data_IF_423960737045
#
_entry.id   IF_423960737045
#
_cell.length_a   1.000
_cell.length_b   1.000
_cell.length_c   1.000
_cell.angle_alpha   90.00
_cell.angle_beta   90.00
_cell.angle_gamma   90.00
#
_symmetry.space_group_name_H-M   'P 1'
#
loop_
_entity.id
_entity.type
_entity.pdbx_description
1 polymer ?
#
# COMPACT_ATOMS: atom_id res chain seq x y z
N UNK A 1 6.02 9.81 78.02
CA UNK A 1 6.22 10.94 76.65
C UNK A 1 6.55 10.51 75.30
N UNK A 2 5.70 10.93 74.65
CA UNK A 2 6.41 11.47 73.14
C UNK A 2 7.22 10.51 72.26
N UNK A 3 6.45 8.88 71.78
CA UNK A 3 7.12 8.76 70.70
C UNK A 3 7.16 9.71 69.14
N UNK A 4 7.76 9.25 68.80
CA UNK A 4 8.01 10.24 67.41
C UNK A 4 7.51 10.20 66.16
N UNK A 5 6.29 11.44 65.58
CA UNK A 5 5.81 11.34 64.44
C UNK A 5 7.28 10.71 63.09
N UNK A 6 6.55 10.07 62.39
CA UNK A 6 7.10 9.91 61.07
C UNK A 6 5.96 10.43 59.88
N UNK A 7 6.23 11.25 58.62
CA UNK A 7 5.42 11.33 57.77
C UNK A 7 4.41 10.07 56.80
N UNK A 8 3.50 10.43 56.29
CA UNK A 8 3.67 9.42 55.65
C UNK A 8 3.16 9.22 53.97
N UNK A 9 3.84 8.67 53.41
CA UNK A 9 4.46 8.32 51.43
C UNK A 9 2.75 8.28 51.31
N UNK A 10 2.89 9.37 50.24
CA UNK A 10 1.35 9.14 49.54
C UNK A 10 1.40 8.58 48.52
N UNK A 11 0.25 7.07 48.69
CA UNK A 11 0.57 6.53 47.35
C UNK A 11 -0.14 6.70 46.05
N UNK A 12 0.52 5.86 45.11
CA UNK A 12 0.14 6.73 43.85
C UNK A 12 -1.36 6.06 43.64
N UNK A 13 -2.30 6.55 43.36
CA UNK A 13 -4.02 6.34 43.01
C UNK A 13 -3.90 5.15 41.51
N UNK A 14 -3.82 4.13 41.44
CA UNK A 14 -3.90 4.06 39.89
C UNK A 14 -4.95 3.51 39.10
N UNK A 15 -4.94 4.69 38.44
CA UNK A 15 -6.22 4.76 37.40
C UNK A 15 -5.62 3.97 36.35
N UNK A 16 -6.42 2.88 36.53
CA UNK A 16 -6.05 1.87 35.22
C UNK A 16 -7.08 1.98 34.05
N UNK A 17 -6.97 3.29 33.09
CA UNK A 17 -7.57 3.24 31.47
C UNK A 17 -6.03 2.78 31.02
N UNK A 18 -6.99 1.71 30.40
CA UNK A 18 -6.36 0.66 28.98
C UNK A 18 -5.52 1.91 28.08
N UNK A 19 -4.60 1.94 27.61
CA UNK A 19 -4.34 2.77 26.21
C UNK A 19 -5.23 1.98 25.30
N UNK A 20 -6.31 2.80 24.71
CA UNK A 20 -7.36 2.42 23.34
C UNK A 20 -5.96 2.40 22.35
N UNK A 21 -5.53 1.00 22.22
CA UNK A 21 -5.11 0.62 20.60
C UNK A 21 -5.89 1.54 19.61
N UNK A 22 -5.15 2.33 19.12
CA UNK A 22 -5.03 2.77 17.45
C UNK A 22 -6.31 2.18 16.66
N UNK A 23 -7.30 2.32 16.99
CA UNK A 23 -8.37 1.89 15.72
C UNK A 23 -8.32 1.44 14.38
N UNK A 24 -7.83 0.30 14.27
CA UNK A 24 -7.57 -0.12 12.72
C UNK A 24 -8.23 0.67 11.48
N UNK A 25 -7.65 1.80 11.21
CA UNK A 25 -8.60 2.92 10.28
C UNK A 25 -8.93 1.88 9.04
N UNK A 26 -8.77 1.04 8.24
CA UNK A 26 -9.39 0.47 7.48
C UNK A 26 -9.10 -1.29 7.28
N UNK A 27 -9.30 -1.84 8.29
CA UNK A 27 -9.84 -3.03 8.78
C UNK A 27 -11.08 -3.43 8.04
N UNK A 28 -12.28 -2.53 8.71
CA UNK A 28 -13.51 -2.06 7.73
C UNK A 28 -13.35 -2.42 6.30
N UNK A 29 -12.56 -2.28 5.12
CA UNK A 29 -12.62 -1.74 4.00
C UNK A 29 -12.34 -3.24 3.90
N UNK A 30 -11.56 -3.80 4.42
CA UNK A 30 -11.47 -5.29 4.05
C UNK A 30 -12.83 -6.68 3.68
N UNK A 31 -14.40 -5.65 4.52
CA UNK A 31 -15.60 -6.69 4.50
C UNK A 31 -16.51 -5.60 3.89
N UNK A 32 -16.07 -4.72 3.24
CA UNK A 32 -17.24 -4.06 2.39
C UNK A 32 -17.26 -4.78 1.12
N UNK A 33 -18.94 -5.41 0.80
CA UNK A 33 -19.05 -4.98 -0.84
C UNK A 33 -18.46 -4.42 -1.67
N UNK A 34 -18.70 -4.64 -2.75
CA UNK A 34 -17.95 -4.10 -4.29
C UNK A 34 -18.95 -2.89 -4.50
N UNK A 35 -20.73 -2.63 -3.97
CA UNK A 35 -21.51 -1.77 -4.05
C UNK A 35 -20.78 -0.28 -2.91
N UNK A 36 -21.11 -1.06 -1.75
CA UNK A 36 -20.23 -0.13 -1.08
C UNK A 36 -18.71 0.84 -1.07
N UNK A 37 -17.92 -0.36 -1.39
CA UNK A 37 -16.75 0.10 -2.19
C UNK A 37 -16.72 1.39 -2.89
N UNK A 38 -18.10 1.56 -4.23
CA UNK A 38 -18.31 2.45 -5.22
C UNK A 38 -19.12 3.29 -4.46
N UNK A 39 -20.03 3.83 -3.48
CA UNK A 39 -20.45 4.29 -3.11
C UNK A 39 -19.61 5.51 -2.03
N UNK A 40 -18.48 4.70 -1.30
CA UNK A 40 -17.05 5.50 -0.84
C UNK A 40 -16.65 6.55 -1.97
N UNK A 41 -15.91 6.06 -2.72
CA UNK A 41 -15.47 6.52 -3.97
C UNK A 41 -16.34 7.44 -4.88
N UNK A 42 -18.03 7.29 -4.69
CA UNK A 42 -18.78 8.24 -5.33
C UNK A 42 -18.71 9.58 -4.83
N UNK A 43 -18.32 9.80 -3.65
CA UNK A 43 -18.66 11.35 -3.01
C UNK A 43 -17.39 12.08 -3.60
N UNK A 44 -17.93 13.68 -4.30
CA UNK A 44 -17.16 14.17 -4.88
C UNK A 44 -16.84 15.31 -3.22
N UNK A 45 -15.49 15.42 -3.55
CA UNK A 45 -15.07 16.87 -2.98
C UNK A 45 -16.05 17.99 -3.47
N UNK A 46 -15.56 19.10 -2.40
CA UNK A 46 -16.60 20.26 -1.71
C UNK A 46 -15.98 20.78 -3.37
N UNK A 47 -16.98 21.23 -4.62
CA UNK A 47 -16.78 21.70 -5.84
C UNK A 47 -16.62 23.88 -5.39
N UNK A 48 -16.10 24.21 -6.05
CA UNK A 48 -15.54 25.67 -6.25
C UNK A 48 -16.69 25.92 -7.41
N UNK A 49 -16.53 27.49 -7.38
CA UNK A 49 -17.57 28.36 -7.80
C UNK A 49 -18.01 28.27 -9.41
N UNK A 50 -19.37 28.05 -9.71
CA UNK A 50 -20.43 27.70 -10.60
C UNK A 50 -20.26 29.06 -11.92
N UNK A 51 -19.69 28.92 -13.08
CA UNK A 51 -20.00 29.45 -13.95
C UNK A 51 -20.81 28.68 -15.48
N UNK A 52 -22.12 28.90 -15.67
CA UNK A 52 -22.79 28.03 -16.55
C UNK A 52 -22.85 28.41 -17.92
N UNK A 53 -22.89 27.44 -18.42
CA UNK A 53 -23.49 27.60 -19.86
C UNK A 53 -24.51 26.05 -20.43
N UNK A 54 -25.43 26.21 -21.36
CA UNK A 54 -26.40 24.89 -21.42
C UNK A 54 -26.97 24.01 -22.14
N UNK A 55 -27.27 22.95 -22.56
CA UNK A 55 -27.95 22.34 -23.77
C UNK A 55 -28.09 21.23 -23.03
N UNK A 56 -29.21 20.36 -22.86
CA UNK A 56 -30.34 19.72 -23.67
C UNK A 56 -29.50 18.79 -24.82
N UNK A 57 -29.52 17.68 -25.20
CA UNK A 57 -31.17 16.56 -24.43
C UNK A 57 -30.47 15.36 -25.20
N UNK A 58 -31.57 13.94 -24.50
CA UNK A 58 -32.60 13.82 -24.67
C UNK A 58 -32.63 12.09 -24.29
N UNK A 59 -34.19 11.76 -22.95
CA UNK A 59 -33.90 10.41 -23.48
C UNK A 59 -34.75 9.15 -23.89
N UNK A 60 -34.31 7.83 -23.57
CA UNK A 60 -35.47 7.11 -24.11
C UNK A 60 -34.91 5.65 -23.65
N UNK A 61 -36.35 5.42 -23.49
CA UNK A 61 -36.63 4.07 -21.93
C UNK A 61 -37.50 3.08 -22.60
N UNK A 62 -37.65 1.96 -22.39
CA UNK A 62 -38.82 0.78 -22.35
C UNK A 62 -38.10 -0.93 -21.53
N UNK A 63 -38.70 -1.12 -20.43
CA UNK A 63 -39.61 -1.95 -20.26
C UNK A 63 -39.74 -3.39 -20.68
N UNK A 64 -39.52 -4.52 -20.33
CA UNK A 64 -40.10 -5.17 -19.30
C UNK A 64 -40.85 -6.05 -19.59
N UNK A 65 -41.27 -7.70 -19.03
CA UNK A 65 -41.51 -8.77 -19.45
C UNK A 65 -41.44 -9.71 -18.16
N UNK A 66 -42.58 -10.16 -17.84
CA UNK A 66 -42.33 -10.91 -16.55
C UNK A 66 -43.45 -12.29 -16.86
N UNK A 67 -43.60 -13.33 -16.80
CA UNK A 67 -44.20 -14.56 -16.83
C UNK A 67 -43.97 -15.44 -16.15
N UNK A 68 -44.50 -16.76 -15.53
CA UNK A 68 -44.86 -17.50 -14.58
C UNK A 68 -44.19 -18.73 -14.89
N UNK A 69 -43.83 -19.80 -13.48
CA UNK A 69 -43.50 -20.98 -13.88
C UNK A 69 -45.06 -21.84 -13.46
N UNK A 70 -44.39 -23.66 -14.13
CA UNK A 70 -43.99 -23.91 -12.64
C UNK A 70 -43.24 -25.38 -12.81
N UNK A 71 -42.49 -25.60 -11.52
CA UNK A 71 -42.11 -27.19 -11.11
C UNK A 71 -41.01 -27.78 -12.09
N UNK A 72 -40.51 -28.57 -11.07
CA UNK A 72 -39.81 -29.61 -11.67
C UNK A 72 -38.34 -30.63 -11.02
N UNK A 73 -38.12 -31.25 -10.32
CA UNK A 73 -37.03 -31.72 -9.36
C UNK A 73 -35.77 -30.75 -9.06
N UNK A 74 -34.82 -31.11 -8.23
CA UNK A 74 -33.43 -30.59 -7.90
C UNK A 74 -32.39 -31.43 -8.48
N UNK A 75 -32.17 -30.90 -9.26
CA UNK A 75 -30.42 -31.48 -10.26
C UNK A 75 -29.63 -31.19 -9.85
N UNK A 76 -28.33 -32.01 -9.53
CA UNK A 76 -27.23 -31.88 -8.58
C UNK A 76 -26.73 -30.49 -8.88
N UNK A 77 -26.26 -29.89 -7.91
CA UNK A 77 -25.57 -28.10 -7.93
C UNK A 77 -24.53 -28.39 -8.41
N UNK A 78 -24.19 -27.80 -9.70
CA UNK A 78 -22.70 -27.39 -10.83
C UNK A 78 -22.44 -26.40 -9.21
N UNK A 79 -21.55 -26.76 -9.38
CA UNK A 79 -20.40 -25.78 -8.87
C UNK A 79 -20.54 -24.37 -9.54
N UNK A 80 -21.04 -23.47 -9.05
CA UNK A 80 -21.03 -22.04 -9.66
C UNK A 80 -19.32 -21.24 -10.05
N UNK A 81 -18.84 -21.43 -10.49
CA UNK A 81 -17.59 -21.04 -11.54
C UNK A 81 -17.61 -19.72 -11.48
N UNK A 82 -18.35 -18.53 -10.37
CA UNK A 82 -18.53 -17.11 -10.72
C UNK A 82 -17.67 -16.26 -11.71
N UNK A 83 -18.60 -16.09 -12.24
CA UNK A 83 -18.47 -15.81 -13.76
C UNK A 83 -17.59 -14.54 -13.66
N UNK A 84 -16.15 -14.70 -14.06
CA UNK A 84 -15.13 -13.16 -13.94
C UNK A 84 -15.11 -12.61 -15.41
N UNK A 85 -16.40 -11.72 -15.20
CA UNK A 85 -17.15 -11.34 -16.53
C UNK A 85 -16.62 -9.22 -16.37
N UNK A 86 -16.86 -9.25 -15.25
CA UNK A 86 -15.91 -7.59 -14.65
C UNK A 86 -14.28 -7.61 -14.66
N UNK A 87 -13.75 -7.46 -15.76
CA UNK A 87 -12.31 -6.71 -16.02
C UNK A 87 -12.01 -6.19 -14.22
N UNK A 88 -10.82 -6.63 -13.53
CA UNK A 88 -10.58 -5.90 -12.17
C UNK A 88 -9.33 -5.09 -12.51
N UNK A 89 -9.57 -3.81 -12.51
CA UNK A 89 -8.76 -2.95 -12.72
C UNK A 89 -7.26 -3.20 -11.34
N UNK A 90 -5.97 -2.45 -11.65
CA UNK A 90 -5.00 -3.29 -10.89
C UNK A 90 -4.94 -2.34 -9.45
N UNK A 91 -6.39 -1.27 -9.57
CA UNK A 91 -6.86 -1.09 -7.60
C UNK A 91 -7.76 -1.32 -7.01
N UNK A 92 -8.56 -2.63 -7.52
CA UNK A 92 -9.72 -2.82 -7.44
C UNK A 92 -9.75 -3.67 -5.99
N UNK A 93 -8.88 -4.29 -5.72
CA UNK A 93 -8.79 -5.04 -4.51
C UNK A 93 -8.07 -4.80 -3.21
N UNK A 94 -6.92 -4.41 -2.96
CA UNK A 94 -5.81 -3.69 -2.26
C UNK A 94 -6.02 -2.06 -3.13
N UNK A 95 -6.03 -0.83 -1.77
CA UNK A 95 -6.24 0.65 -2.01
C UNK A 95 -4.52 1.54 -2.39
N UNK A 96 -4.61 1.72 -3.82
CA UNK A 96 -3.76 2.44 -4.06
C UNK A 96 -3.46 4.03 -3.09
N UNK A 97 -2.07 4.33 -2.51
CA UNK A 97 -1.94 5.66 -2.38
C UNK A 97 -2.01 6.74 -3.10
N UNK A 98 -3.14 7.53 -3.02
CA UNK A 98 -3.42 9.02 -3.37
C UNK A 98 -3.03 10.01 -2.85
N UNK A 99 -2.27 9.99 -1.75
CA UNK A 99 -1.64 11.47 -1.39
C UNK A 99 -0.82 11.07 -0.63
N UNK A 100 0.18 12.12 -0.53
CA UNK A 100 1.15 12.49 0.66
C UNK A 100 0.67 12.80 1.96
N UNK A 101 -0.71 13.35 1.93
CA UNK A 101 -0.99 13.36 3.53
C UNK A 101 -0.85 14.97 3.51
N UNK A 102 -0.50 16.24 2.07
CA UNK A 102 -0.06 17.28 2.51
C UNK A 102 -0.32 18.56 3.68
N UNK A 103 -1.81 18.01 4.14
CA UNK A 103 -2.18 19.32 5.39
C UNK A 103 -0.98 18.93 6.64
N UNK A 104 -0.45 17.90 6.79
CA UNK A 104 0.78 17.50 7.30
C UNK A 104 2.16 18.66 7.27
N UNK A 105 2.03 19.39 6.24
CA UNK A 105 2.85 19.92 5.86
C UNK A 105 2.30 21.78 6.23
N UNK A 106 2.79 22.43 7.29
CA UNK A 106 2.87 23.97 7.18
C UNK A 106 3.01 24.69 6.46
N UNK A 107 2.27 25.85 5.91
CA UNK A 107 1.93 26.64 4.26
C UNK A 107 3.05 27.29 4.88
N UNK A 108 4.04 27.68 5.67
CA UNK A 108 5.45 28.04 5.84
C UNK A 108 6.61 27.27 4.83
N UNK A 109 6.32 26.06 4.91
CA UNK A 109 7.28 25.42 4.25
C UNK A 109 7.52 25.55 2.61
N UNK A 110 8.42 25.19 2.27
CA UNK A 110 8.69 25.33 0.62
C UNK A 110 8.07 23.93 0.07
N UNK A 111 6.93 24.41 -1.11
CA UNK A 111 6.98 23.53 -2.34
C UNK A 111 7.77 22.83 -2.88
N UNK A 112 9.41 22.89 -2.53
CA UNK A 112 10.30 22.44 -3.03
C UNK A 112 10.55 21.50 -2.27
N UNK A 113 10.60 21.40 -1.19
CA UNK A 113 10.91 20.59 0.24
C UNK A 113 11.51 19.39 -0.18
N UNK A 114 12.47 18.72 0.42
CA UNK A 114 12.50 17.47 -0.07
C UNK A 114 11.81 16.60 0.43
N UNK A 115 11.36 16.51 1.79
CA UNK A 115 10.17 15.69 2.28
C UNK A 115 8.99 15.74 1.37
N UNK A 116 8.36 16.49 0.67
CA UNK A 116 7.46 16.02 -0.69
C UNK A 116 7.84 15.16 -1.99
N UNK A 117 9.35 15.93 -2.24
CA UNK A 117 9.88 14.74 -3.33
C UNK A 117 10.05 13.11 -2.62
N UNK A 118 10.28 12.93 -1.69
CA UNK A 118 10.87 11.88 -1.08
C UNK A 118 8.92 10.94 -0.38
N UNK A 119 8.53 11.56 0.31
CA UNK A 119 7.25 11.10 0.46
C UNK A 119 6.63 10.77 -0.76
N UNK A 120 6.63 11.46 -1.96
CA UNK A 120 6.04 11.35 -3.18
C UNK A 120 6.05 9.85 -3.68
N UNK A 121 7.68 10.32 -4.30
CA UNK A 121 8.66 8.89 -4.75
C UNK A 121 8.32 7.42 -4.06
N UNK A 122 8.27 7.79 -2.56
CA UNK A 122 8.14 6.59 -1.77
C UNK A 122 6.42 5.58 -2.45
N UNK A 123 5.79 6.69 -1.81
CA UNK A 123 4.27 6.35 -2.53
C UNK A 123 4.11 6.04 -3.93
N UNK A 124 4.82 6.30 -4.89
CA UNK A 124 4.99 5.64 -6.16
C UNK A 124 5.81 4.42 -6.25
N UNK A 125 6.94 3.70 -5.30
CA UNK A 125 7.64 2.88 -5.11
C UNK A 125 6.25 2.21 -4.48
N UNK A 126 5.93 2.07 -3.51
CA UNK A 126 4.73 1.73 -2.87
C UNK A 126 3.57 0.88 -4.11
N UNK A 127 3.03 1.93 -4.68
CA UNK A 127 1.68 1.73 -5.46
C UNK A 127 2.26 0.87 -6.35
N UNK A 128 3.49 0.84 -7.15
CA UNK A 128 4.10 -0.34 -7.85
C UNK A 128 4.19 -2.12 -7.29
N UNK A 129 4.41 -1.79 -5.69
CA UNK A 129 4.11 -3.27 -5.25
C UNK A 129 2.68 -3.49 -5.02
N UNK A 130 1.70 -2.56 -4.77
CA UNK A 130 0.62 -2.75 -4.40
C UNK A 130 -0.42 -3.02 -5.30
N UNK A 131 0.01 -3.04 -6.86
CA UNK A 131 -0.12 -2.99 -8.08
C UNK A 131 0.04 -4.60 -8.70
N UNK A 132 1.07 -5.09 -8.26
CA UNK A 132 1.56 -6.13 -8.41
C UNK A 132 0.88 -7.15 -7.67
N UNK A 133 0.80 -6.50 -6.82
CA UNK A 133 0.05 -7.76 -5.28
C UNK A 133 -1.46 -7.59 -6.03
N UNK A 134 -2.23 -6.48 -6.55
CA UNK A 134 -3.53 -7.04 -6.76
C UNK A 134 -3.60 -7.31 -8.68
N UNK A 135 -2.50 -7.13 -9.07
CA UNK A 135 -2.22 -8.24 -10.22
C UNK A 135 -2.31 -10.04 -9.95
N UNK A 136 -1.27 -9.98 -8.98
CA UNK A 136 -1.54 -11.80 -8.37
C UNK A 136 -2.84 -12.44 -8.23
N UNK A 137 -3.29 -11.21 -7.03
CA UNK A 137 -4.09 -11.84 -6.75
C UNK A 137 -6.01 -11.85 -7.70
N UNK A 138 -5.62 -10.87 -8.95
CA UNK A 138 -6.68 -11.20 -9.77
C UNK A 138 -6.70 -11.94 -10.92
N UNK A 139 -5.26 -12.59 -10.82
CA UNK A 139 -5.16 -13.40 -12.19
C UNK A 139 -4.96 -15.16 -11.47
N UNK A 140 -4.65 -14.89 -10.08
CA UNK A 140 -4.19 -16.28 -9.38
C UNK A 140 -5.40 -17.88 -9.72
N UNK A 141 -6.32 -17.37 -10.00
CA UNK A 141 -7.25 -18.30 -10.26
C UNK A 141 -7.85 -18.72 -12.08
N UNK A 142 -6.41 -17.86 -12.71
CA UNK A 142 -7.69 -17.93 -14.37
C UNK A 142 -5.52 -17.87 -14.86
N UNK A 143 -4.83 -18.44 -14.30
CA UNK A 143 -3.53 -19.03 -14.73
C UNK A 143 -3.33 -20.40 -15.18
N UNK A 144 -3.22 -20.79 -16.16
CA UNK A 144 -2.91 -21.94 -16.88
C UNK A 144 -2.09 -22.72 -16.73
N UNK A 145 -1.41 -24.07 -16.77
CA UNK A 145 -0.60 -24.87 -16.69
C UNK A 145 0.79 -24.32 -17.33
N UNK A 146 0.89 -23.93 -18.44
CA UNK A 146 1.44 -23.53 -19.51
C UNK A 146 2.26 -21.88 -18.83
N UNK A 147 1.36 -21.59 -18.29
CA UNK A 147 1.75 -19.67 -18.02
C UNK A 147 2.14 -19.80 -16.42
N UNK A 148 2.28 -20.44 -15.82
CA UNK A 148 2.44 -20.91 -14.45
C UNK A 148 3.84 -20.22 -14.06
N UNK A 149 4.72 -20.83 -15.37
CA UNK A 149 6.01 -20.48 -14.69
C UNK A 149 6.61 -19.00 -14.66
N UNK A 150 5.90 -18.62 -15.86
CA UNK A 150 6.07 -16.74 -15.71
C UNK A 150 5.20 -16.30 -14.59
N UNK A 151 4.00 -16.76 -14.35
CA UNK A 151 3.20 -16.33 -13.33
C UNK A 151 4.12 -16.29 -11.48
N UNK A 152 4.42 -17.63 -11.82
CA UNK A 152 5.76 -18.09 -10.45
C UNK A 152 7.03 -16.73 -10.57
N UNK A 153 7.65 -16.73 -11.52
CA UNK A 153 8.69 -16.17 -11.77
C UNK A 153 8.09 -14.44 -11.59
N UNK A 154 6.81 -13.86 -12.25
CA UNK A 154 6.26 -12.69 -11.61
C UNK A 154 6.33 -12.32 -10.36
N UNK A 155 6.11 -13.22 -9.63
CA UNK A 155 5.72 -13.54 -7.82
C UNK A 155 7.07 -13.40 -7.48
N UNK A 156 8.14 -14.14 -8.23
CA UNK A 156 9.64 -13.89 -7.44
C UNK A 156 10.09 -12.60 -7.46
N UNK A 157 9.73 -11.74 -8.30
CA UNK A 157 10.18 -10.73 -8.28
C UNK A 157 9.45 -9.34 -7.51
N UNK A 158 7.89 -9.55 -7.13
CA UNK A 158 7.49 -9.37 -6.76
C UNK A 158 8.02 -9.41 -4.76
N UNK A 159 8.87 -10.68 -4.79
CA UNK A 159 8.90 -11.12 -3.20
C UNK A 159 10.78 -10.53 -3.09
N UNK A 160 11.45 -10.57 -4.38
CA UNK A 160 12.72 -9.83 -4.57
C UNK A 160 12.76 -8.34 -4.06
N UNK A 161 11.89 -7.59 -4.56
CA UNK A 161 11.79 -6.25 -4.27
C UNK A 161 10.93 -5.77 -3.26
N UNK A 162 9.78 -6.25 -2.35
CA UNK A 162 9.49 -6.04 -0.90
C UNK A 162 10.31 -6.38 -0.29
N UNK A 163 11.51 -7.23 -0.31
CA UNK A 163 12.62 -7.54 0.61
C UNK A 163 13.93 -7.09 0.40
N UNK A 164 14.04 -6.65 -1.10
CA UNK A 164 15.05 -5.43 -1.05
C UNK A 164 14.65 -4.10 -0.38
N UNK A 165 13.38 -3.38 -0.86
CA UNK A 165 12.83 -1.91 -0.46
C UNK A 165 12.91 -2.08 1.13
N UNK A 166 12.42 -3.32 1.53
CA UNK A 166 12.19 -2.89 3.21
C UNK A 166 14.00 -3.15 3.87
N UNK A 167 14.58 -4.02 3.57
CA UNK A 167 16.18 -4.02 3.72
C UNK A 167 16.83 -2.73 3.37
N UNK A 168 16.47 -1.62 2.62
CA UNK A 168 16.80 -0.57 2.36
C UNK A 168 16.64 0.12 3.01
N UNK A 169 14.92 0.26 3.32
CA UNK A 169 14.30 1.28 4.46
C UNK A 169 15.21 0.60 5.87
N UNK A 170 14.94 0.07 6.34
CA UNK A 170 15.10 -0.08 7.61
C UNK A 170 16.93 -0.61 8.35
N UNK A 171 17.96 -0.70 7.11
CA UNK A 171 19.44 -0.57 7.41
C UNK A 171 19.85 0.47 6.85
N UNK A 172 19.27 1.39 6.61
CA UNK A 172 19.81 3.11 6.09
C UNK A 172 18.49 3.91 6.23
N UNK A 173 17.44 4.33 5.35
CA UNK A 173 16.92 4.83 5.34
C UNK A 173 15.76 5.73 6.88
N UNK A 174 15.61 5.07 7.42
CA UNK A 174 14.88 5.12 8.64
C UNK A 174 16.09 5.88 9.93
N UNK A 175 16.59 4.75 10.16
CA UNK A 175 18.13 4.87 10.68
C UNK A 175 18.67 6.09 10.37
N UNK A 176 19.13 6.60 9.46
CA UNK A 176 19.46 7.81 8.59
C UNK A 176 18.76 9.12 9.41
N UNK A 177 17.21 9.20 8.59
CA UNK A 177 15.94 9.67 9.28
C UNK A 177 16.06 10.42 10.65
N UNK A 178 16.08 9.24 11.02
CA UNK A 178 15.72 9.41 13.24
C UNK A 178 17.10 9.99 13.68
N UNK A 179 18.33 9.60 13.02
CA UNK A 179 19.82 10.55 13.15
C UNK A 179 19.37 11.87 13.53
N UNK A 180 18.82 12.53 12.10
CA UNK A 180 19.22 13.81 11.68
C UNK A 180 17.40 14.24 12.35
N UNK A 181 16.82 13.54 12.97
CA UNK A 181 15.69 14.22 14.45
C UNK A 181 16.38 14.49 15.82
N UNK A 182 17.39 13.34 16.00
CA UNK A 182 18.02 13.74 17.42
C UNK A 182 18.45 15.48 17.83
N UNK A 183 17.59 15.69 18.75
CA UNK A 183 18.03 17.07 19.13
C UNK A 183 17.13 17.89 19.03
N UNK A 184 15.54 17.75 17.56
CA UNK A 184 14.61 18.46 17.43
C UNK A 184 13.77 18.63 18.08
N UNK A 185 12.74 19.26 18.43
CA UNK A 185 11.42 19.52 19.10
C UNK A 185 10.47 18.94 18.32
N UNK A 186 9.63 17.87 18.47
CA UNK A 186 8.88 17.68 17.71
C UNK A 186 9.22 16.85 16.88
N UNK A 187 9.94 15.92 16.93
CA UNK A 187 11.66 14.99 16.35
C UNK A 187 11.09 13.84 16.87
N UNK A 188 10.03 13.43 17.55
CA UNK A 188 9.79 12.11 17.47
C UNK A 188 8.57 11.48 16.54
N UNK A 189 8.64 11.14 15.26
CA UNK A 189 8.18 10.56 14.42
C UNK A 189 7.62 9.13 13.97
N UNK A 190 8.08 8.53 15.45
CA UNK A 190 7.36 6.93 16.22
C UNK A 190 8.20 6.30 15.22
N UNK A 191 9.13 6.45 14.12
CA UNK A 191 9.70 5.64 12.98
C UNK A 191 10.04 3.95 13.94
N UNK A 192 10.64 4.29 15.21
CA UNK A 192 10.83 2.59 15.77
C UNK A 192 9.94 1.83 15.88
N UNK A 193 7.98 2.55 16.49
CA UNK A 193 7.41 1.06 16.25
C UNK A 193 6.81 1.23 15.44
N UNK A 194 7.11 1.60 13.81
CA UNK A 194 6.73 1.21 12.82
C UNK A 194 7.71 -0.23 12.09
N UNK A 195 9.12 0.25 12.71
CA UNK A 195 9.71 -1.17 12.41
C UNK A 195 9.28 -2.42 13.16
N UNK A 196 8.73 -1.93 14.73
CA UNK A 196 8.00 -3.41 15.16
C UNK A 196 6.77 -4.16 14.39
N UNK A 197 5.85 -3.10 14.37
CA UNK A 197 4.57 -3.84 13.65
C UNK A 197 5.26 -4.71 11.71
N UNK A 198 6.52 -4.16 11.80
CA UNK A 198 6.65 -4.67 10.29
C UNK A 198 7.09 -6.13 10.13
N UNK A 199 8.10 -6.46 11.28
CA UNK A 199 8.49 -8.07 11.41
C UNK A 199 7.65 -9.05 11.58
N UNK A 200 5.94 -7.96 12.11
CA UNK A 200 5.18 -9.10 11.85
C UNK A 200 4.40 -9.17 10.71
N UNK A 201 4.69 -8.30 9.95
CA UNK A 201 4.30 -8.54 8.21
C UNK A 201 5.36 -9.60 7.68
N UNK A 202 6.51 -8.84 7.76
CA UNK A 202 7.39 -9.79 7.34
C UNK A 202 7.73 -11.46 7.83
N UNK A 203 7.25 -11.82 9.28
CA UNK A 203 6.87 -13.23 9.14
C UNK A 203 5.67 -13.86 8.65
N UNK A 204 4.60 -13.55 8.11
CA UNK A 204 3.55 -13.76 6.99
C UNK A 204 4.14 -13.95 5.51
N UNK A 205 4.63 -13.02 5.30
CA UNK A 205 5.11 -12.91 3.70
C UNK A 205 6.60 -14.00 3.75
N UNK A 206 7.37 -14.31 4.66
CA UNK A 206 8.72 -15.58 4.33
C UNK A 206 7.79 -16.79 3.60
N UNK A 207 6.53 -17.10 4.45
CA UNK A 207 5.35 -18.38 3.77
C UNK A 207 5.13 -17.77 2.52
N UNK A 208 4.85 -17.42 1.89
CA UNK A 208 4.01 -16.72 0.51
C UNK A 208 5.76 -17.20 -0.30
N UNK A 209 6.68 -16.33 0.21
CA UNK A 209 7.94 -16.14 -0.73
C UNK A 209 8.61 -17.52 -0.66
N UNK A 210 8.31 -18.31 0.23
CA UNK A 210 9.14 -19.66 0.35
C UNK A 210 8.16 -20.67 -0.77
N UNK A 211 6.72 -20.06 -0.19
CA UNK A 211 5.87 -20.77 -1.86
C UNK A 211 6.37 -20.72 -3.41
N UNK A 212 6.43 -19.24 -3.53
CA UNK A 212 6.86 -19.01 -5.04
C UNK A 212 8.33 -19.20 -5.45
N UNK A 213 9.19 -19.58 -4.37
CA UNK A 213 10.50 -19.80 -4.70
C UNK A 213 10.59 -21.27 -4.83
N UNK A 214 9.75 -22.51 -4.79
CA UNK A 214 9.59 -23.69 -4.64
C UNK A 214 8.84 -24.83 -5.28
N UNK A 215 7.28 -23.94 -5.05
CA UNK A 215 6.34 -24.65 -6.86
C UNK A 215 6.92 -24.42 -7.57
N UNK A 216 7.11 -25.68 -8.18
CA UNK A 216 6.61 -26.03 -9.43
C UNK A 216 5.65 -25.18 -10.17
N UNK A 217 5.56 -25.11 -11.72
CA UNK A 217 4.46 -25.13 -12.77
C UNK A 217 3.32 -25.93 -12.26
N UNK A 218 3.49 -27.12 -12.53
CA UNK A 218 2.56 -28.17 -12.60
C UNK A 218 1.62 -28.71 -10.89
N UNK A 219 2.87 -27.82 -10.13
CA UNK A 219 2.36 -28.16 -8.45
C UNK A 219 1.72 -26.22 -8.17
N UNK A 220 1.70 -25.32 -8.98
CA UNK A 220 0.59 -24.56 -9.20
C UNK A 220 -0.64 -24.50 -8.70
N UNK A 221 -1.30 -24.15 -7.48
CA UNK A 221 -3.09 -24.53 -7.20
C UNK A 221 -3.08 -22.56 -6.85
N UNK A 222 -3.72 -21.78 -7.76
CA UNK A 222 -4.21 -20.61 -7.45
C UNK A 222 -4.99 -19.86 -6.76
N UNK A 223 -6.00 -21.20 -5.81
CA UNK A 223 -6.99 -21.00 -4.55
C UNK A 223 -5.83 -21.13 -3.58
N UNK A 224 -4.43 -21.73 -3.16
CA UNK A 224 -3.70 -21.37 -2.30
C UNK A 224 -2.84 -20.78 -2.23
N UNK A 225 -2.54 -20.09 -3.62
CA UNK A 225 -1.44 -19.11 -3.68
C UNK A 225 -2.11 -17.79 -3.82
N UNK A 226 -3.37 -17.48 -3.76
CA UNK A 226 -4.54 -16.46 -3.63
C UNK A 226 -4.83 -16.49 -1.95
N UNK A 227 -4.86 -17.12 -1.66
CA UNK A 227 -4.97 -17.48 0.08
C UNK A 227 -4.13 -16.57 0.81
N UNK A 228 -2.77 -17.51 0.25
CA UNK A 228 -1.35 -17.18 0.81
C UNK A 228 -1.15 -15.46 0.63
N UNK A 229 -1.28 -14.74 -0.10
CA UNK A 229 -1.72 -13.34 -1.15
C UNK A 229 -2.64 -12.83 0.43
N UNK A 230 -3.62 -13.09 1.01
CA UNK A 230 -4.77 -12.84 1.54
C UNK A 230 -4.83 -13.01 2.96
N UNK A 231 -3.12 -13.06 3.78
CA UNK A 231 -2.62 -14.01 4.62
C UNK A 231 -1.54 -12.99 4.96
N UNK A 232 -1.21 -12.48 4.07
CA UNK A 232 0.18 -10.76 4.24
C UNK A 232 -0.17 -9.56 3.77
N UNK A 233 -0.85 -9.53 2.66
CA UNK A 233 -1.05 -8.33 2.21
C UNK A 233 -1.88 -7.48 2.79
N UNK A 234 -3.04 -7.71 3.51
CA UNK A 234 -3.63 -6.44 4.44
C UNK A 234 -2.40 -5.89 5.12
N UNK A 235 -1.90 -6.17 6.21
CA UNK A 235 -1.19 -5.97 6.66
C UNK A 235 0.01 -4.98 5.91
N UNK A 236 1.05 -5.84 5.03
CA UNK A 236 1.94 -4.63 4.27
C UNK A 236 1.47 -3.61 3.95
N UNK A 237 0.07 -3.67 2.96
CA UNK A 237 -0.49 -2.55 2.34
C UNK A 237 -0.75 -1.32 3.20
N UNK A 238 -1.01 -1.59 4.50
CA UNK A 238 -1.39 -0.95 5.75
C UNK A 238 -0.01 -0.04 6.08
N UNK A 239 0.97 -1.14 6.17
CA UNK A 239 2.15 -0.62 6.34
C UNK A 239 2.75 0.51 5.63
N UNK A 240 2.54 0.41 4.19
CA UNK A 240 3.00 0.83 3.29
C UNK A 240 2.56 2.14 2.53
N UNK A 241 1.15 2.17 3.18
CA UNK A 241 0.20 4.12 3.23
C UNK A 241 0.91 4.41 4.86
N UNK A 242 1.42 3.58 6.10
CA UNK A 242 1.44 4.36 7.02
C UNK A 242 3.13 5.26 7.26
N UNK A 243 3.88 4.30 6.54
CA UNK A 243 4.76 5.50 6.19
C UNK A 243 5.17 6.43 5.28
N UNK A 244 3.99 7.09 4.72
CA UNK A 244 4.19 8.08 3.62
C UNK A 244 3.88 9.72 4.83
N UNK A 245 2.98 9.00 6.11
CA UNK A 245 2.91 10.72 6.97
C UNK A 245 4.62 10.99 7.77
N UNK A 246 5.20 9.41 7.48
CA UNK A 246 6.21 9.84 8.18
C UNK A 246 7.33 10.83 7.47
N UNK A 247 7.43 10.22 6.17
CA UNK A 247 8.34 11.09 5.42
C UNK A 247 7.91 12.04 5.00
N UNK A 248 6.24 12.68 4.59
CA UNK A 248 5.97 13.89 4.70
C UNK A 248 6.22 14.87 6.02
N UNK A 249 5.84 14.54 7.18
CA UNK A 249 6.27 14.65 8.32
C UNK A 249 7.96 15.18 8.62
N UNK A 250 8.71 14.75 7.80
CA UNK A 250 10.02 15.30 7.85
C UNK A 250 10.15 16.49 7.23
N UNK A 251 9.55 17.47 7.11
CA UNK A 251 9.59 18.53 6.38
C UNK A 251 10.01 19.44 7.49
N UNK A 252 10.37 19.00 9.02
CA UNK A 252 10.59 19.46 10.24
C UNK A 252 12.25 19.30 9.82
N UNK A 253 12.89 18.61 9.24
CA UNK A 253 14.20 18.60 8.91
C UNK A 253 14.86 19.53 7.73
N UNK A 254 16.40 19.45 7.41
CA UNK A 254 17.02 20.49 6.36
C UNK A 254 16.80 19.88 5.23
N UNK A 255 16.43 20.87 3.95
CA UNK A 255 15.91 19.99 2.85
C UNK A 255 17.17 19.44 2.31
N UNK A 256 18.25 19.59 2.22
CA UNK A 256 19.68 19.65 1.78
C UNK A 256 20.24 18.07 2.41
N UNK A 257 20.58 18.01 3.80
CA UNK A 257 20.83 16.78 4.38
C UNK A 257 19.58 15.43 4.48
N UNK A 258 18.19 15.39 4.33
CA UNK A 258 16.87 14.74 3.90
C UNK A 258 17.48 14.62 2.14
N UNK A 259 17.69 15.32 1.64
CA UNK A 259 18.02 15.31 -0.32
C UNK A 259 19.43 13.96 0.06
N UNK A 260 19.88 14.47 0.78
CA UNK A 260 21.61 13.35 0.60
C UNK A 260 21.49 12.13 1.24
N UNK A 261 20.63 12.12 2.61
CA UNK A 261 20.17 10.61 3.20
C UNK A 261 18.87 9.67 1.94
N UNK A 262 18.18 10.75 1.15
CA UNK A 262 17.22 9.79 0.03
C UNK A 262 18.24 8.93 -0.81
N UNK A 263 18.90 10.50 -1.40
CA UNK A 263 20.35 9.93 -2.55
C UNK A 263 21.16 8.22 -2.49
N UNK A 264 21.46 8.69 -1.22
CA UNK A 264 22.46 7.42 -0.81
C UNK A 264 21.50 6.60 -0.43
N UNK A 265 20.34 6.13 0.23
CA UNK A 265 19.23 5.30 0.05
C UNK A 265 18.96 4.81 -1.23
N UNK A 266 18.65 5.78 -2.35
CA UNK A 266 18.57 5.59 -3.90
C UNK A 266 19.61 4.49 -4.34
N UNK A 267 21.02 4.89 -4.13
CA UNK A 267 21.95 4.59 -4.55
C UNK A 267 22.37 3.00 -4.15
N UNK A 268 21.28 2.58 -3.26
CA UNK A 268 21.46 1.31 -2.01
C UNK A 268 20.99 0.29 -2.87
N UNK A 269 19.42 1.15 -3.23
CA UNK A 269 18.08 0.61 -3.74
C UNK A 269 18.71 -0.01 -5.23
N UNK A 270 19.40 0.53 -6.08
CA UNK A 270 20.12 0.62 -7.30
C UNK A 270 21.18 0.05 -7.35
N UNK A 271 21.79 -0.40 -6.52
CA UNK A 271 23.37 -1.46 -6.47
C UNK A 271 23.29 -2.57 -7.26
N UNK A 272 22.49 -3.16 -5.89
CA UNK A 272 22.20 -4.47 -6.11
C UNK A 272 20.75 -5.24 -6.80
N UNK A 273 20.29 -4.14 -7.81
CA UNK A 273 19.09 -4.71 -8.58
C UNK A 273 19.64 -5.51 -9.55
N UNK A 274 19.02 -6.10 -9.82
CA UNK A 274 19.23 -7.16 -11.59
C UNK A 274 18.14 -6.26 -12.47
N UNK A 275 19.21 -4.88 -13.07
CA UNK A 275 18.55 -4.25 -13.86
C UNK A 275 17.22 -4.31 -14.65
N UNK A 276 18.12 -5.83 -15.84
CA UNK A 276 17.48 -5.77 -16.81
C UNK A 276 15.49 -6.56 -16.31
N UNK A 277 15.88 -7.48 -15.13
CA UNK A 277 14.31 -8.33 -14.75
C UNK A 277 13.58 -7.25 -14.07
N UNK A 278 14.47 -6.54 -12.79
CA UNK A 278 12.97 -5.52 -11.93
C UNK A 278 12.64 -4.36 -13.03
N UNK A 279 13.37 -3.94 -13.79
CA UNK A 279 12.88 -2.79 -14.33
C UNK A 279 11.94 -2.96 -15.40
N UNK A 280 11.61 -3.92 -16.04
CA UNK A 280 10.75 -4.58 -16.80
C UNK A 280 9.62 -5.15 -15.55
N UNK A 281 9.88 -5.41 -14.85
CA UNK A 281 8.78 -5.88 -13.93
C UNK A 281 8.11 -4.47 -13.57
N UNK A 282 8.90 -3.63 -12.93
CA UNK A 282 8.43 -2.26 -12.62
C UNK A 282 7.64 -1.71 -13.41
N UNK A 283 8.12 -1.35 -14.68
CA UNK A 283 7.28 -0.75 -15.65
C UNK A 283 6.14 -1.51 -16.30
N UNK A 284 6.60 -3.01 -16.06
CA UNK A 284 4.91 -3.72 -16.35
C UNK A 284 3.75 -3.69 -14.78
N UNK A 285 4.21 -3.11 -13.84
CA UNK A 285 3.33 -2.44 -12.72
C UNK A 285 2.79 -1.02 -12.74
N UNK A 286 3.50 -0.37 -13.63
CA UNK A 286 3.06 1.22 -13.67
C UNK A 286 2.33 1.60 -14.65
N UNK A 287 1.31 2.50 -14.87
CA UNK A 287 0.54 2.96 -15.89
C UNK A 287 0.38 4.66 -15.52
N UNK A 288 -0.02 5.18 -16.75
CA UNK A 288 -0.54 6.57 -16.39
C UNK A 288 -1.70 7.13 -15.31
N UNK A 289 -2.69 5.64 -14.96
CA UNK A 289 -3.85 6.06 -14.49
C UNK A 289 -2.81 6.19 -13.00
N UNK A 290 -1.63 6.34 -12.69
CA UNK A 290 -0.88 6.11 -11.27
C UNK A 290 -0.62 7.41 -10.67
N UNK A 291 -1.27 7.87 -10.04
CA UNK A 291 -1.21 9.35 -9.43
C UNK A 291 -1.37 9.69 -8.25
N UNK A 292 -0.71 10.69 -7.79
CA UNK A 292 -0.33 11.25 -6.08
C UNK A 292 -0.53 12.19 -6.13
N UNK A 293 -1.26 12.65 -5.43
CA UNK A 293 -1.94 14.26 -5.20
C UNK A 293 -2.11 14.63 -6.67
N UNK A 294 -3.10 13.68 -7.04
CA UNK A 294 -3.51 14.29 -8.78
C UNK A 294 -2.50 14.71 -9.28
N UNK A 295 -1.35 14.29 -9.24
CA UNK A 295 0.19 14.49 -10.15
C UNK A 295 0.21 12.92 -11.18
N UNK A 296 0.38 12.59 -11.90
CA UNK A 296 0.76 11.84 -12.37
C UNK A 296 2.55 11.59 -12.27
N UNK A 297 2.67 9.79 -12.21
CA UNK A 297 3.92 9.41 -11.90
C UNK A 297 4.85 10.04 -13.12
N UNK A 298 5.07 10.88 -12.25
CA UNK A 298 6.82 11.36 -13.41
C UNK A 298 7.68 10.22 -13.06
N UNK A 299 7.85 9.06 -13.89
CA UNK A 299 8.72 7.49 -14.23
C UNK A 299 9.76 7.87 -14.07
N UNK A 300 10.02 7.64 -12.48
CA UNK A 300 11.50 8.64 -11.77
C UNK A 300 12.46 8.47 -13.19
N UNK A 301 12.94 9.46 -13.57
CA UNK A 301 13.35 9.60 -14.47
C UNK A 301 14.75 8.45 -14.84
N UNK A 302 14.43 7.13 -15.39
CA UNK A 302 14.79 6.24 -15.55
C UNK A 302 16.53 6.11 -16.25
N UNK A 303 16.83 7.30 -16.36
CA UNK A 303 17.99 7.45 -17.46
C UNK A 303 19.42 6.67 -16.44
N UNK A 304 19.50 6.95 -15.08
CA UNK A 304 20.54 5.58 -14.72
C UNK A 304 20.37 4.47 -15.29
N UNK A 305 18.88 3.68 -15.25
CA UNK A 305 18.62 2.59 -16.07
C UNK A 305 18.74 1.96 -17.56
N UNK A 306 18.17 3.12 -18.06
CA UNK A 306 18.66 3.60 -19.37
C UNK A 306 20.00 3.11 -20.37
N UNK A 307 20.82 4.16 -18.99
CA UNK A 307 22.25 4.54 -19.40
C UNK A 307 22.79 3.41 -19.32
N UNK A 308 22.17 2.26 -18.77
CA UNK A 308 22.82 0.92 -18.28
C UNK A 308 22.24 -0.10 -19.56
N UNK A 309 22.13 -0.03 -20.06
CA UNK A 309 21.12 -1.33 -21.17
C UNK A 309 22.08 -0.39 -22.55
#
# INVERSE_FOLDING_TARGET
>A
MCATDLPQRPTPRRTTTPPTSPEKKYAHLLYVDTAKRMALMATPPPSPLRVSSASSSSNLSLVSGRTTSPDGLPTPQKQSFQSIRTPRYVGDHYPLIRTISPHLIPKHVSKDHSAIFCARTMAQMHNTVIRAINSSHNHALSIRLEDAEDFLFFNQQLCAMIRHHQTTKDGYLFPAIEKLLVGKTGGDMNISSKIAEQERVMQSFKVFEAYVLRTKPAEYVGRTFRHMIESFAPRLIQHLHDEIPVLTSAWVLDSGELMKVWKKAQDKATRDAELHVQACWVLGCQDRSFQVDGRACEVSNITGLVHSL
#
